data_IF_606250435676
#
_entry.id   IF_606250435676
#
_cell.length_a   1.000
_cell.length_b   1.000
_cell.length_c   1.000
_cell.angle_alpha   90.00
_cell.angle_beta   90.00
_cell.angle_gamma   90.00
#
_symmetry.space_group_name_H-M   'P 1'
#
loop_
_entity.id
_entity.type
_entity.pdbx_description
1 polymer ?
#
# COMPACT_ATOMS: atom_id res chain seq x y z
N UNK A 1 -40.34 34.40 2.13
CA UNK A 1 -40.69 35.09 1.01
C UNK A 1 -39.21 35.72 0.24
N UNK A 2 -39.21 35.65 -1.14
CA UNK A 2 -38.37 36.45 -2.04
C UNK A 2 -36.23 35.84 -2.13
N UNK A 3 -36.02 35.53 -2.94
CA UNK A 3 -35.99 35.28 -4.10
C UNK A 3 -34.58 36.25 -4.64
N UNK A 4 -33.98 36.02 -5.60
CA UNK A 4 -33.12 36.25 -6.39
C UNK A 4 -32.09 36.83 -6.48
N UNK A 5 -30.30 36.50 -6.56
CA UNK A 5 -29.23 37.00 -7.08
C UNK A 5 -28.36 36.06 -7.46
N UNK A 6 -27.87 35.59 -8.43
CA UNK A 6 -28.04 35.49 -9.37
C UNK A 6 -28.20 34.61 -10.51
N UNK A 7 -29.14 34.24 -11.79
CA UNK A 7 -28.58 33.38 -13.04
C UNK A 7 -27.92 33.83 -13.93
N UNK A 8 -27.56 32.56 -14.46
CA UNK A 8 -26.72 32.44 -15.83
C UNK A 8 -25.17 31.76 -15.54
N UNK A 9 -24.71 31.15 -16.14
CA UNK A 9 -24.96 30.68 -17.44
C UNK A 9 -24.47 29.12 -17.95
N UNK A 10 -25.25 28.47 -18.71
CA UNK A 10 -24.99 27.74 -20.03
C UNK A 10 -24.20 25.93 -19.45
N UNK A 11 -24.70 24.80 -20.02
CA UNK A 11 -25.81 24.30 -20.81
C UNK A 11 -25.22 22.83 -20.73
N UNK A 12 -26.49 22.38 -21.35
CA UNK A 12 -26.94 20.74 -21.51
C UNK A 12 -25.42 20.03 -22.09
N UNK A 13 -25.31 18.67 -22.20
CA UNK A 13 -25.83 17.78 -22.42
C UNK A 13 -25.74 16.52 -22.29
N UNK A 14 -26.74 15.82 -21.21
CA UNK A 14 -26.79 14.57 -21.85
C UNK A 14 -25.97 12.66 -21.62
N UNK A 15 -25.67 12.28 -20.54
CA UNK A 15 -26.77 10.76 -20.67
C UNK A 15 -26.56 10.45 -18.79
N UNK A 16 -28.06 9.78 -18.43
CA UNK A 16 -28.47 9.27 -17.37
C UNK A 16 -27.62 8.06 -17.18
N UNK A 17 -27.84 7.27 -16.25
CA UNK A 17 -28.34 6.17 -15.15
C UNK A 17 -28.16 5.83 -14.22
N UNK A 18 -29.00 5.52 -13.65
CA UNK A 18 -29.19 5.25 -11.65
C UNK A 18 -27.85 3.88 -11.28
N UNK A 19 -27.61 3.97 -10.43
CA UNK A 19 -27.08 3.16 -9.58
C UNK A 19 -27.69 3.04 -7.91
N UNK A 20 -28.58 2.61 -7.84
CA UNK A 20 -29.49 2.20 -6.41
C UNK A 20 -28.30 1.40 -5.35
N UNK A 21 -28.36 2.37 -3.88
CA UNK A 21 -28.09 1.45 -2.76
C UNK A 21 -26.66 0.39 -2.60
N UNK A 22 -26.08 0.65 -2.02
CA UNK A 22 -25.65 0.31 -0.88
C UNK A 22 -24.50 0.94 0.11
N UNK A 23 -24.42 0.72 1.35
CA UNK A 23 -23.35 1.74 2.01
C UNK A 23 -22.23 0.62 2.56
N UNK A 24 -21.70 0.47 1.44
CA UNK A 24 -20.30 -0.21 1.40
C UNK A 24 -19.49 0.94 2.33
N UNK A 25 -19.29 0.38 3.62
CA UNK A 25 -18.48 1.20 4.57
C UNK A 25 -17.42 1.12 4.41
N UNK A 26 -16.93 1.74 3.40
CA UNK A 26 -15.54 2.23 2.97
C UNK A 26 -14.50 2.06 4.61
N UNK A 27 -13.79 0.64 4.81
CA UNK A 27 -12.99 0.90 5.50
C UNK A 27 -11.54 1.46 5.21
N UNK A 28 -11.42 2.68 4.92
CA UNK A 28 -10.26 3.58 4.33
C UNK A 28 -9.45 2.98 5.53
N UNK A 29 -8.76 2.08 5.27
CA UNK A 29 -7.32 1.66 6.28
C UNK A 29 -6.55 2.23 4.93
N UNK A 30 -6.82 3.91 5.06
CA UNK A 30 -5.75 4.75 4.90
C UNK A 30 -4.62 4.23 5.75
N UNK A 31 -3.34 3.53 6.14
CA UNK A 31 -2.58 3.18 6.14
C UNK A 31 -1.46 3.98 4.97
N UNK A 32 -2.09 5.32 4.22
CA UNK A 32 -0.49 5.89 4.05
C UNK A 32 0.41 6.54 5.08
N UNK A 33 1.29 5.48 5.46
CA UNK A 33 2.42 5.41 6.21
C UNK A 33 3.43 6.49 5.64
N UNK A 34 3.54 7.36 6.36
CA UNK A 34 4.94 8.03 5.77
C UNK A 34 5.69 6.98 4.91
N UNK A 35 5.81 7.23 3.50
CA UNK A 35 7.14 6.14 2.79
C UNK A 35 8.27 6.69 3.13
N UNK A 36 8.80 5.95 4.07
CA UNK A 36 10.20 5.48 4.12
C UNK A 36 10.43 4.87 3.08
N UNK A 37 11.88 5.25 2.44
CA UNK A 37 11.94 4.51 1.28
C UNK A 37 12.67 3.05 1.92
N UNK A 38 12.10 2.77 3.20
CA UNK A 38 12.74 1.61 3.75
C UNK A 38 12.20 1.80 5.13
N UNK A 39 12.32 0.01 5.64
CA UNK A 39 11.64 -0.54 6.65
C UNK A 39 12.53 -0.31 8.18
N UNK A 40 10.89 0.82 8.90
CA UNK A 40 11.04 0.59 10.10
C UNK A 40 10.64 -0.15 10.83
N UNK A 41 9.66 -0.98 11.04
CA UNK A 41 9.20 -2.44 11.35
C UNK A 41 9.38 -3.68 10.35
N UNK A 42 9.33 -4.79 11.17
CA UNK A 42 9.48 -6.11 10.51
C UNK A 42 8.60 -7.14 11.09
N UNK A 43 8.55 -8.09 10.05
CA UNK A 43 7.88 -9.11 10.33
C UNK A 43 8.76 -10.38 10.55
N UNK A 44 8.10 -11.36 11.38
CA UNK A 44 8.87 -12.87 11.28
C UNK A 44 8.02 -13.95 11.13
N UNK A 45 6.70 -13.24 10.44
CA UNK A 45 5.97 -14.71 9.97
C UNK A 45 6.21 -14.79 8.38
N UNK A 46 5.90 -15.93 8.06
CA UNK A 46 6.84 -16.35 6.81
C UNK A 46 5.81 -16.10 5.78
N UNK A 47 6.46 -15.15 4.41
CA UNK A 47 5.83 -15.24 3.80
C UNK A 47 5.29 -16.55 2.71
N UNK A 48 4.30 -16.45 2.44
CA UNK A 48 3.29 -17.54 1.48
C UNK A 48 3.20 -17.20 -0.11
N UNK A 49 3.38 -15.73 -0.31
CA UNK A 49 3.12 -14.79 -1.41
C UNK A 49 4.71 -15.39 -2.67
N UNK A 50 4.09 -15.20 -3.74
CA UNK A 50 5.63 -15.66 -4.43
C UNK A 50 6.63 -14.13 -4.36
N UNK A 51 7.97 -14.80 -4.41
CA UNK A 51 9.25 -13.79 -4.18
C UNK A 51 9.56 -13.69 -5.36
N UNK A 52 9.66 -12.85 -6.39
CA UNK A 52 10.27 -11.74 -7.00
C UNK A 52 11.64 -11.58 -6.67
N UNK A 53 12.11 -10.70 -6.09
CA UNK A 53 13.26 -10.54 -5.58
C UNK A 53 13.64 -10.37 -4.22
N UNK A 54 14.84 -10.15 -3.92
CA UNK A 54 15.27 -9.94 -2.47
C UNK A 54 16.42 -8.98 -2.81
N UNK A 55 16.47 -7.85 -1.47
CA UNK A 55 17.45 -6.84 -1.09
C UNK A 55 17.73 -6.67 0.55
N UNK A 56 18.75 -6.57 1.02
CA UNK A 56 19.43 -6.38 2.38
C UNK A 56 19.32 -4.98 2.36
N UNK A 57 18.71 -4.19 3.44
CA UNK A 57 18.50 -3.14 3.93
C UNK A 57 19.51 -3.45 5.20
N UNK A 58 20.30 -2.21 4.84
CA UNK A 58 21.82 -1.75 6.50
C UNK A 58 20.70 -1.37 7.47
N UNK A 59 20.79 -1.03 8.45
CA UNK A 59 20.75 -0.44 9.66
C UNK A 59 20.98 1.74 9.39
N UNK A 60 19.81 2.03 9.26
CA UNK A 60 20.43 3.29 9.66
C UNK A 60 19.31 3.98 9.93
N UNK A 61 19.12 4.40 11.34
CA UNK A 61 18.02 5.10 11.88
C UNK A 61 17.10 6.06 11.51
N UNK A 62 15.70 6.51 11.20
CA UNK A 62 15.21 5.50 11.93
C UNK A 62 15.05 3.76 11.28
N UNK A 63 15.14 3.63 10.11
CA UNK A 63 15.56 2.55 9.20
C UNK A 63 16.03 1.21 9.95
N UNK A 64 15.38 -0.10 10.55
CA UNK A 64 16.04 -0.68 10.98
C UNK A 64 16.59 -2.26 10.10
N UNK A 65 17.38 -2.62 10.33
CA UNK A 65 17.96 -3.58 9.72
C UNK A 65 17.22 -4.87 9.34
N UNK A 66 17.01 -4.88 7.70
CA UNK A 66 16.08 -6.13 7.17
C UNK A 66 16.43 -6.47 6.47
N UNK A 67 15.22 -7.50 5.81
CA UNK A 67 15.48 -7.84 4.19
C UNK A 67 14.15 -7.48 4.17
N UNK A 68 14.42 -6.72 2.48
CA UNK A 68 13.19 -6.53 1.68
C UNK A 68 13.03 -7.86 0.65
N UNK A 69 11.59 -8.45 0.56
CA UNK A 69 11.39 -9.17 -0.29
C UNK A 69 9.87 -8.73 -1.41
N UNK A 70 10.75 -8.36 -2.62
CA UNK A 70 9.79 -7.97 -3.67
C UNK A 70 8.76 -9.04 -4.13
N UNK A 71 7.68 -8.76 -3.77
CA UNK A 71 6.25 -9.36 -4.43
C UNK A 71 5.51 -8.76 -5.83
N UNK A 72 4.72 -9.56 -6.04
CA UNK A 72 4.09 -8.76 -7.12
C UNK A 72 3.03 -7.62 -6.42
N UNK A 73 2.41 -8.05 -4.76
CA UNK A 73 1.86 -7.66 -4.43
C UNK A 73 2.14 -5.98 -3.68
N UNK A 74 3.68 -5.86 -3.65
CA UNK A 74 4.85 -4.87 -3.23
C UNK A 74 5.96 -5.33 -2.52
N UNK A 75 6.46 -4.41 -1.73
CA UNK A 75 7.74 -5.05 -1.35
C UNK A 75 7.44 -5.51 0.71
N UNK A 76 7.83 -6.46 0.87
CA UNK A 76 7.82 -7.39 2.37
C UNK A 76 8.86 -6.90 3.46
N UNK A 77 8.72 -6.32 4.40
CA UNK A 77 10.26 -6.24 5.72
C UNK A 77 10.02 -7.48 6.57
N UNK A 78 10.86 -8.38 6.68
CA UNK A 78 11.29 -9.86 7.03
C UNK A 78 12.39 -9.44 7.89
N UNK A 79 12.18 -10.12 8.98
CA UNK A 79 13.21 -10.22 9.85
C UNK A 79 14.86 -10.97 9.52
N UNK A 80 15.67 -10.28 9.13
CA UNK A 80 16.56 -10.82 8.90
C UNK A 80 17.59 -12.38 9.88
N UNK A 81 17.28 -11.73 11.03
CA UNK A 81 17.54 -13.62 11.63
C UNK A 81 16.72 -15.10 11.20
N UNK A 82 15.24 -14.16 11.12
CA UNK A 82 14.65 -15.31 10.61
C UNK A 82 15.36 -16.34 9.58
N UNK A 83 15.12 -17.90 10.16
CA UNK A 83 15.77 -18.96 8.89
C UNK A 83 15.27 -18.83 7.68
N UNK A 84 14.34 -19.20 7.39
CA UNK A 84 13.59 -19.06 5.92
C UNK A 84 14.06 -17.75 5.47
N UNK A 85 14.44 -16.34 5.87
CA UNK A 85 14.30 -15.51 5.10
C UNK A 85 15.73 -15.53 4.34
N UNK A 86 16.87 -16.62 5.58
CA UNK A 86 18.26 -16.72 4.80
C UNK A 86 18.16 -17.63 3.68
N UNK A 87 17.81 -18.32 3.61
CA UNK A 87 17.33 -19.52 2.86
C UNK A 87 16.75 -19.11 1.73
N UNK A 88 15.43 -18.14 1.57
CA UNK A 88 14.96 -17.71 0.90
C UNK A 88 15.60 -16.91 0.03
N UNK A 89 16.58 -16.29 0.72
CA UNK A 89 17.73 -14.60 0.51
C UNK A 89 18.57 -15.54 -0.57
N UNK A 90 19.80 -16.78 -0.06
CA UNK A 90 20.23 -17.25 -0.82
C UNK A 90 19.77 -18.31 -1.96
N UNK A 91 18.44 -18.47 -2.14
CA UNK A 91 17.68 -18.82 -3.07
C UNK A 91 17.87 -18.18 -4.15
N UNK A 92 17.13 -16.91 -4.24
CA UNK A 92 17.38 -15.55 -4.96
C UNK A 92 19.01 -14.90 -5.72
N UNK A 93 19.85 -15.09 -4.66
CA UNK A 93 20.90 -14.43 -5.11
C UNK A 93 21.98 -15.24 -6.36
#
# INVERSE_FOLDING_TARGET
MRYYKYALRVGWWLWVKKVVLNPICFLKSSGADKVHNCCTEVSRQKITVPIIGARMQKKNPPCVKAVIFETEDGEICSHWKEAWVRHTFIQLE
#
